data_IF_745608406115
#
_entry.id   IF_745608406115
#
_cell.length_a   1.000
_cell.length_b   1.000
_cell.length_c   1.000
_cell.angle_alpha   90.00
_cell.angle_beta   90.00
_cell.angle_gamma   90.00
#
_symmetry.space_group_name_H-M   'P 1'
#
loop_
_entity.id
_entity.type
_entity.pdbx_description
1 polymer ?
#
# COMPACT_ATOMS: atom_id res chain seq x y z
N UNK A 1 -1.52 33.04 -8.37
CA UNK A 1 -2.09 33.34 -6.73
C UNK A 1 -3.28 32.14 -6.44
N UNK A 2 -3.60 31.54 -7.79
CA UNK A 2 -5.10 30.31 -7.03
C UNK A 2 -4.07 29.34 -6.92
N UNK A 3 -2.92 28.91 -6.93
CA UNK A 3 -2.04 28.15 -7.09
C UNK A 3 -1.62 27.78 -5.37
N UNK A 4 -0.97 28.63 -4.81
CA UNK A 4 -0.50 29.22 -3.25
C UNK A 4 -1.93 28.60 -2.60
N UNK A 5 -3.17 29.43 -3.03
CA UNK A 5 -4.19 29.35 -2.27
C UNK A 5 -4.48 27.80 -2.04
N UNK A 6 -4.71 27.38 -3.30
CA UNK A 6 -5.15 25.67 -3.11
C UNK A 6 -4.25 24.90 -2.16
N UNK A 7 -2.72 25.06 -2.63
CA UNK A 7 -1.90 24.36 -1.54
C UNK A 7 -1.81 24.89 -0.51
N UNK A 8 -2.27 25.94 0.33
CA UNK A 8 -2.85 26.36 1.49
C UNK A 8 -3.98 25.46 1.93
N UNK A 9 -5.12 25.83 1.18
CA UNK A 9 -6.40 25.04 1.47
C UNK A 9 -6.16 23.36 1.25
N UNK A 10 -5.28 22.57 1.18
CA UNK A 10 -5.23 21.56 1.16
C UNK A 10 -4.16 20.67 2.28
N UNK A 11 -3.18 21.94 2.40
CA UNK A 11 -2.22 21.56 3.23
C UNK A 11 -3.40 21.79 5.03
N UNK A 12 -3.94 22.43 4.87
CA UNK A 12 -5.19 22.75 6.17
C UNK A 12 -5.98 21.51 6.11
N UNK A 13 -6.95 21.14 4.83
CA UNK A 13 -7.57 20.49 5.00
C UNK A 13 -7.20 18.76 5.79
N UNK A 14 -5.58 18.25 5.03
CA UNK A 14 -4.95 17.32 5.86
C UNK A 14 -4.58 17.55 7.32
N UNK A 15 -4.44 18.74 7.53
CA UNK A 15 -4.07 18.72 8.43
C UNK A 15 -4.93 18.95 9.95
N UNK A 16 -6.67 19.25 9.85
CA UNK A 16 -7.54 19.35 9.92
C UNK A 16 -7.89 17.78 10.51
N UNK A 17 -7.84 16.85 9.29
CA UNK A 17 -8.19 15.70 8.99
C UNK A 17 -7.34 14.87 10.19
N UNK A 18 -6.13 15.08 9.71
CA UNK A 18 -5.16 14.34 10.93
C UNK A 18 -5.35 14.62 12.12
N UNK A 19 -5.67 15.79 12.47
CA UNK A 19 -6.23 16.22 13.89
C UNK A 19 -7.54 16.17 14.50
N UNK A 20 -8.45 15.50 13.48
CA UNK A 20 -9.62 15.17 13.73
C UNK A 20 -9.67 13.78 14.83
N UNK A 21 -8.73 12.95 14.27
CA UNK A 21 -7.96 11.74 15.01
C UNK A 21 -7.92 11.61 16.61
N UNK A 22 -7.22 12.61 16.91
CA UNK A 22 -6.73 12.49 18.27
C UNK A 22 -8.04 13.68 19.11
N UNK A 23 -8.43 14.55 18.69
CA UNK A 23 -9.15 15.31 18.56
C UNK A 23 -10.64 15.05 19.16
N UNK A 24 -11.28 13.94 18.56
CA UNK A 24 -12.30 13.17 18.83
C UNK A 24 -12.31 12.09 19.44
N UNK A 25 -11.55 11.25 19.52
CA UNK A 25 -11.17 10.00 19.93
C UNK A 25 -10.24 9.96 21.17
N UNK A 26 -9.21 10.67 21.27
CA UNK A 26 -7.74 10.66 21.86
C UNK A 26 -8.07 10.53 23.47
N UNK A 27 -9.10 10.19 24.52
CA UNK A 27 -9.50 10.03 25.42
C UNK A 27 -10.69 9.13 25.85
N UNK A 28 -10.34 8.14 24.38
CA UNK A 28 -11.61 6.87 24.98
C UNK A 28 -11.03 5.63 24.17
N UNK A 29 -10.83 4.99 24.54
CA UNK A 29 -10.54 3.24 24.54
C UNK A 29 -11.41 3.16 23.38
N UNK A 30 -10.92 2.72 22.27
CA UNK A 30 -11.86 2.25 21.19
C UNK A 30 -12.33 0.86 21.14
N UNK A 31 -13.46 0.79 20.93
CA UNK A 31 -14.22 -0.90 20.83
C UNK A 31 -13.46 -1.67 20.32
N UNK A 32 -12.95 -3.16 21.03
CA UNK A 32 -12.46 -4.19 20.45
C UNK A 32 -12.55 -4.27 18.79
N UNK A 33 -13.84 -4.57 18.99
CA UNK A 33 -13.83 -4.02 16.94
C UNK A 33 -13.82 -3.62 16.38
N UNK A 34 -14.18 -2.82 16.81
CA UNK A 34 -13.70 -1.26 15.67
C UNK A 34 -11.94 -0.99 16.08
N UNK A 35 -11.11 -1.25 16.32
CA UNK A 35 -9.64 -1.64 16.39
C UNK A 35 -8.97 -2.44 15.48
N UNK A 36 -10.33 -3.94 15.75
CA UNK A 36 -9.45 -4.80 15.10
C UNK A 36 -10.03 -4.75 13.48
N UNK A 37 -11.07 -4.00 12.81
CA UNK A 37 -11.33 -3.67 11.73
C UNK A 37 -10.25 -2.57 11.22
N UNK A 38 -10.02 -1.31 11.99
CA UNK A 38 -9.20 -0.59 11.49
C UNK A 38 -7.53 -0.72 11.68
N UNK A 39 -7.07 -1.93 12.21
CA UNK A 39 -6.11 -2.56 12.40
C UNK A 39 -5.83 -3.33 10.91
N UNK A 40 -7.41 -3.70 9.89
CA UNK A 40 -7.23 -4.87 9.04
C UNK A 40 -7.23 -3.68 7.39
N UNK A 41 -7.60 -2.23 8.04
CA UNK A 41 -7.44 -1.13 6.40
C UNK A 41 -6.40 -1.00 6.10
N UNK A 42 -5.41 -0.87 6.29
CA UNK A 42 -4.20 -1.08 6.13
C UNK A 42 -4.03 -1.68 4.99
N UNK A 43 -3.32 -3.57 5.51
CA UNK A 43 -3.23 -4.43 5.17
C UNK A 43 -4.52 -4.23 3.61
N UNK A 44 -5.65 -4.18 3.44
CA UNK A 44 -6.23 -4.76 3.15
C UNK A 44 -6.68 -3.88 1.86
N UNK A 45 -6.11 -2.41 1.71
CA UNK A 45 -6.12 -1.10 0.77
C UNK A 45 -4.77 -1.77 0.59
N UNK A 46 -3.74 -1.66 0.85
CA UNK A 46 -2.66 -2.25 0.41
C UNK A 46 -2.68 -3.60 -0.86
N UNK A 47 -3.24 -5.10 -0.47
CA UNK A 47 -4.43 -5.71 -1.08
C UNK A 47 -4.49 -5.62 -2.12
N UNK A 48 -6.06 -4.41 -1.81
CA UNK A 48 -6.42 -3.88 -3.40
C UNK A 48 -5.55 -3.17 -3.91
N UNK A 49 -5.09 -2.61 -3.60
CA UNK A 49 -3.84 -1.39 -4.99
C UNK A 49 -2.85 -2.73 -5.67
N UNK A 50 -2.69 -4.02 -4.97
CA UNK A 50 -1.86 -4.87 -5.57
C UNK A 50 -2.69 -5.53 -6.58
N UNK A 51 -3.65 -5.60 -6.67
CA UNK A 51 -4.83 -6.54 -6.79
C UNK A 51 -4.57 -5.48 -8.35
N UNK A 52 -5.50 -4.18 -8.24
CA UNK A 52 -5.90 -3.78 -9.43
C UNK A 52 -4.17 -2.43 -10.04
N UNK A 53 -3.33 -3.12 -9.74
CA UNK A 53 -1.80 -2.62 -10.41
C UNK A 53 -1.71 -3.93 -11.18
N UNK A 54 -2.08 -5.18 -10.48
CA UNK A 54 -1.84 -6.48 -11.45
C UNK A 54 -2.84 -6.74 -12.69
N UNK A 55 -4.31 -6.21 -12.66
CA UNK A 55 -4.91 -6.12 -13.15
C UNK A 55 -5.54 -5.22 -14.43
N UNK A 56 -4.03 -3.98 -14.17
CA UNK A 56 -4.67 -2.82 -15.09
C UNK A 56 -5.55 -2.41 -15.61
N UNK A 57 -5.52 -1.16 -15.88
CA UNK A 57 -6.90 -0.28 -16.13
C UNK A 57 -7.80 -0.92 -16.61
N UNK A 58 -9.40 -0.94 -15.75
CA UNK A 58 -10.54 -1.42 -16.93
C UNK A 58 -10.20 -3.02 -16.29
N UNK A 59 -9.20 -3.92 -15.67
CA UNK A 59 -9.22 -5.34 -15.89
C UNK A 59 -8.81 -6.08 -16.90
N UNK A 60 -8.06 -4.75 -18.10
CA UNK A 60 -7.74 -5.05 -19.44
C UNK A 60 -6.91 -6.09 -19.64
N UNK A 61 -5.45 -6.11 -18.46
CA UNK A 61 -4.29 -6.64 -18.68
C UNK A 61 -3.75 -7.43 -17.37
N UNK A 62 -2.97 -8.30 -17.46
CA UNK A 62 -2.31 -9.00 -16.47
C UNK A 62 -0.81 -8.89 -16.23
N UNK A 63 -0.66 -8.23 -15.64
CA UNK A 63 0.96 -8.02 -15.46
C UNK A 63 1.71 -9.62 -14.77
N UNK A 64 1.99 -9.71 -15.43
CA UNK A 64 3.08 -11.23 -15.20
C UNK A 64 4.32 -11.47 -14.41
N UNK A 65 4.91 -9.53 -14.65
CA UNK A 65 6.28 -9.22 -14.18
C UNK A 65 5.87 -8.88 -12.73
N UNK A 66 4.67 -8.46 -12.29
CA UNK A 66 4.13 -8.27 -11.08
C UNK A 66 3.85 -9.63 -10.16
N UNK A 67 3.56 -10.42 -10.95
CA UNK A 67 3.24 -11.74 -10.52
C UNK A 67 3.70 -12.55 -10.23
N UNK A 68 4.99 -12.59 -10.76
CA UNK A 68 6.59 -13.02 -10.55
C UNK A 68 7.12 -12.50 -9.39
N UNK A 69 7.36 -11.12 -9.21
CA UNK A 69 7.83 -10.63 -8.04
C UNK A 69 7.35 -10.57 -6.93
N UNK A 70 5.94 -11.04 -7.07
CA UNK A 70 4.87 -10.83 -5.71
C UNK A 70 4.60 -12.57 -5.02
N UNK A 71 4.95 -13.48 -6.61
CA UNK A 71 5.14 -14.78 -5.98
C UNK A 71 6.56 -14.91 -4.97
N UNK A 72 7.74 -14.62 -5.78
CA UNK A 72 8.84 -14.31 -4.98
C UNK A 72 9.28 -14.00 -3.82
N UNK A 73 8.35 -12.88 -3.52
CA UNK A 73 8.25 -12.44 -2.22
C UNK A 73 7.04 -13.81 -0.82
N UNK A 74 6.13 -14.53 -1.37
CA UNK A 74 5.83 -15.10 -1.03
C UNK A 74 6.57 -16.16 -0.53
N UNK A 75 7.25 -16.78 -1.24
CA UNK A 75 8.04 -18.10 -1.41
C UNK A 75 9.29 -17.42 -0.02
N UNK A 76 9.85 -16.65 -0.62
CA UNK A 76 11.07 -16.03 0.40
C UNK A 76 10.53 -16.05 2.04
N UNK A 77 9.35 -15.28 2.11
CA UNK A 77 8.53 -15.81 3.68
C UNK A 77 8.32 -16.86 3.76
N UNK A 78 8.10 -17.78 3.17
CA UNK A 78 7.56 -18.94 3.41
C UNK A 78 9.27 -19.40 4.28
N UNK A 79 9.91 -19.19 3.49
CA UNK A 79 11.60 -19.44 4.06
C UNK A 79 12.07 -18.81 5.15
N UNK A 80 11.30 -17.87 6.00
CA UNK A 80 11.50 -17.32 6.86
C UNK A 80 12.42 -16.05 6.89
N UNK A 81 12.82 -15.59 5.62
CA UNK A 81 13.70 -14.92 4.89
C UNK A 81 13.76 -13.20 5.88
N UNK A 82 14.70 -12.81 6.27
CA UNK A 82 14.45 -11.22 6.40
C UNK A 82 14.02 -10.55 5.50
N UNK A 83 13.41 -9.37 6.13
CA UNK A 83 12.52 -8.73 5.11
C UNK A 83 13.54 -7.81 4.29
N UNK A 84 14.50 -7.10 4.33
CA UNK A 84 15.71 -6.58 2.99
C UNK A 84 15.88 -8.22 2.16
N UNK A 85 15.97 -8.86 2.82
CA UNK A 85 16.02 -10.23 1.44
C UNK A 85 15.16 -10.43 0.67
N UNK A 86 14.31 -10.55 1.30
CA UNK A 86 12.53 -10.84 0.81
C UNK A 86 12.51 -9.35 -0.70
N UNK A 87 12.38 -8.16 -0.08
CA UNK A 87 12.35 -7.17 -0.45
C UNK A 87 12.99 -7.01 -1.99
N UNK A 88 14.26 -7.52 -1.83
CA UNK A 88 15.64 -7.38 -2.96
C UNK A 88 15.16 -8.40 -3.93
N UNK A 89 14.83 -9.40 -3.50
CA UNK A 89 14.92 -10.67 -3.76
C UNK A 89 13.45 -10.50 -5.30
N UNK A 90 12.45 -9.80 -4.65
CA UNK A 90 11.05 -9.56 -5.34
C UNK A 90 11.24 -8.72 -6.61
N UNK A 91 12.40 -7.35 -6.07
CA UNK A 91 12.53 -6.07 -7.11
C UNK A 91 13.61 -7.10 -7.72
N UNK A 92 14.55 -7.55 -7.76
CA UNK A 92 15.61 -7.89 -8.95
C UNK A 92 14.64 -8.99 -9.40
N UNK A 93 13.77 -9.90 -9.02
CA UNK A 93 12.66 -10.77 -10.29
C UNK A 93 12.37 -10.06 -10.91
N UNK A 94 11.98 -8.66 -10.39
CA UNK A 94 10.52 -8.21 -11.00
C UNK A 94 11.48 -7.10 -12.17
N UNK A 95 12.40 -6.78 -11.87
CA UNK A 95 13.59 -5.90 -12.75
C UNK A 95 14.01 -6.50 -13.74
N UNK A 96 14.44 -7.89 -13.51
CA UNK A 96 14.71 -9.09 -14.48
C UNK A 96 14.18 -9.21 -15.87
N UNK A 97 12.78 -9.87 -15.26
CA UNK A 97 11.54 -10.27 -16.14
C UNK A 97 11.29 -8.77 -16.91
N UNK A 98 11.44 -7.44 -16.14
CA UNK A 98 11.00 -6.49 -17.12
C UNK A 98 11.93 -5.85 -18.25
N UNK A 99 13.34 -6.12 -17.78
CA UNK A 99 14.36 -6.06 -19.07
C UNK A 99 14.14 -6.64 -19.98
N UNK A 100 14.01 -8.01 -19.85
CA UNK A 100 13.31 -9.20 -21.15
C UNK A 100 12.11 -8.99 -21.61
N UNK A 101 11.25 -8.57 -21.34
CA UNK A 101 9.86 -8.21 -21.80
C UNK A 101 9.76 -6.69 -22.45
N UNK A 102 10.88 -6.20 -21.94
CA UNK A 102 10.61 -4.75 -22.48
C UNK A 102 11.75 -4.41 -23.46
#
# INVERSE_FOLDING_TARGET
>A
MTLWIAIGAIALISFAFKAAGPAVLGGRQLPARTRSVLALVAPALLAGFIVTALAGPGWSALDLTLLAGLSTAVVLRHYRAPMPVTLLGAVAVTALLRLWTG
#
